data_IF_657158761219
#
_entry.id   IF_657158761219
#
_cell.length_a   1.000
_cell.length_b   1.000
_cell.length_c   1.000
_cell.angle_alpha   90.00
_cell.angle_beta   90.00
_cell.angle_gamma   90.00
#
_symmetry.space_group_name_H-M   'P 1'
#
loop_
_entity.id
_entity.type
_entity.pdbx_description
1 polymer ?
#
# COMPACT_ATOMS: atom_id res chain seq x y z
N UNK A 1 13.55 9.29 1.50
CA UNK A 1 12.81 8.84 2.08
C UNK A 1 11.65 7.58 1.03
N UNK A 2 12.28 6.83 0.26
CA UNK A 2 11.65 6.06 -0.05
C UNK A 2 10.89 5.17 0.23
N UNK A 3 9.45 5.30 -0.20
CA UNK A 3 8.05 4.89 0.23
C UNK A 3 8.24 3.27 -0.45
N UNK A 4 8.05 2.51 0.49
CA UNK A 4 7.48 0.87 0.31
C UNK A 4 6.17 1.17 0.32
N UNK A 5 5.75 0.50 -0.99
CA UNK A 5 4.27 -0.07 -1.18
C UNK A 5 4.23 -1.13 0.18
N UNK A 6 3.05 -0.82 0.85
CA UNK A 6 2.57 -1.56 1.99
C UNK A 6 1.52 -2.55 1.58
N UNK A 7 1.56 -4.09 0.75
CA UNK A 7 0.56 -4.53 0.78
C UNK A 7 -0.09 -5.26 2.07
N UNK A 8 -1.63 -4.33 2.28
CA UNK A 8 -2.70 -4.63 3.23
C UNK A 8 -3.21 -5.76 3.10
N UNK A 9 -2.86 -6.79 3.33
CA UNK A 9 -3.77 -7.72 3.41
C UNK A 9 -4.61 -8.06 4.78
N UNK A 10 -5.60 -9.01 4.83
CA UNK A 10 -6.99 -9.06 5.44
C UNK A 10 -6.45 -8.84 7.27
N UNK A 11 -5.38 -9.17 7.58
CA UNK A 11 -5.09 -9.31 9.26
C UNK A 11 -5.17 -7.94 9.59
N UNK A 12 -4.81 -6.53 8.46
CA UNK A 12 -4.14 -5.59 8.93
C UNK A 12 -5.38 -4.99 9.18
N UNK A 13 -6.58 -5.26 8.86
CA UNK A 13 -8.39 -4.63 9.02
C UNK A 13 -8.40 -4.54 10.25
N UNK A 14 -7.84 -5.43 11.39
CA UNK A 14 -8.15 -6.17 12.08
C UNK A 14 -6.91 -5.49 13.36
N UNK A 15 -6.02 -4.57 12.78
CA UNK A 15 -4.43 -4.08 13.39
C UNK A 15 -5.06 -2.51 13.49
N UNK A 16 -4.37 -2.05 14.64
CA UNK A 16 -4.92 -0.11 14.80
C UNK A 16 -6.03 0.43 14.22
N UNK A 17 -7.12 -0.09 15.09
CA UNK A 17 -8.29 0.71 14.55
C UNK A 17 -8.42 0.95 13.23
N UNK A 18 -7.86 0.37 12.30
CA UNK A 18 -8.27 0.93 10.75
C UNK A 18 -9.78 0.54 10.12
N UNK A 19 -10.03 1.67 9.65
CA UNK A 19 -11.67 1.64 9.46
C UNK A 19 -11.35 1.36 7.42
N UNK A 20 -12.25 0.84 7.39
CA UNK A 20 -12.31 0.31 5.77
C UNK A 20 -13.56 0.24 5.18
N UNK A 21 -13.41 1.60 4.40
CA UNK A 21 -14.62 1.88 3.78
C UNK A 21 -15.20 1.13 2.57
N UNK A 22 -16.19 0.22 2.13
CA UNK A 22 -16.46 -0.73 1.64
C UNK A 22 -16.55 -0.16 0.08
N UNK A 23 -17.13 0.68 -0.13
CA UNK A 23 -17.94 1.68 -1.33
C UNK A 23 -16.55 2.34 -1.99
N UNK A 24 -15.77 2.94 -1.09
CA UNK A 24 -15.00 3.99 -2.00
C UNK A 24 -13.51 2.71 -1.90
N UNK A 25 -13.24 1.86 -1.34
CA UNK A 25 -11.81 1.29 -1.14
C UNK A 25 -10.86 1.74 -0.38
N UNK A 26 -11.43 3.43 0.42
CA UNK A 26 -10.16 3.81 1.33
C UNK A 26 -10.30 2.85 2.58
N UNK A 27 -8.87 2.72 3.32
CA UNK A 27 -7.87 2.43 4.07
C UNK A 27 -7.72 3.75 4.94
N UNK A 28 -9.07 4.10 6.40
CA UNK A 28 -8.29 4.81 7.52
C UNK A 28 -7.74 4.81 8.14
N UNK A 29 -6.21 5.28 8.88
CA UNK A 29 -5.93 4.37 9.95
C UNK A 29 -5.02 6.22 11.10
N UNK A 30 -4.88 5.72 12.49
CA UNK A 30 -4.07 6.65 12.79
C UNK A 30 -3.28 6.03 13.78
N UNK A 31 -1.93 6.76 13.09
CA UNK A 31 -0.43 6.36 13.42
C UNK A 31 0.08 7.39 14.63
N UNK A 32 0.40 7.23 15.48
CA UNK A 32 1.11 8.48 16.36
C UNK A 32 0.20 9.62 16.30
N UNK A 33 -0.95 9.49 16.64
CA UNK A 33 -1.85 10.85 16.85
C UNK A 33 -2.32 11.37 15.68
N UNK A 34 -1.23 10.72 14.25
CA UNK A 34 -1.80 11.26 12.86
C UNK A 34 -2.77 10.62 12.21
N UNK A 35 -4.11 11.31 11.64
CA UNK A 35 -4.77 10.35 10.72
C UNK A 35 -3.86 10.07 9.24
N UNK A 36 -3.86 9.09 8.92
CA UNK A 36 -3.64 9.01 7.37
C UNK A 36 -5.11 8.10 7.39
N UNK A 37 -5.42 8.55 5.46
CA UNK A 37 -5.89 8.34 4.55
C UNK A 37 -5.35 7.34 3.29
N UNK A 38 -5.75 6.17 3.02
CA UNK A 38 -5.29 5.51 1.80
C UNK A 38 -6.14 5.29 0.62
N UNK A 39 -6.08 5.88 -0.24
CA UNK A 39 -6.86 5.44 -1.57
C UNK A 39 -6.32 4.19 -2.21
N UNK A 40 -7.39 3.83 -2.92
CA UNK A 40 -6.93 2.49 -3.70
C UNK A 40 -6.30 3.17 -5.17
N UNK A 41 -5.56 2.31 -5.48
CA UNK A 41 -4.65 2.69 -6.71
C UNK A 41 -5.38 1.79 -7.50
N UNK A 42 -5.59 2.30 -8.77
CA UNK A 42 -6.37 1.98 -10.28
C UNK A 42 -5.91 0.43 -10.38
N UNK A 43 -6.59 -0.57 -11.29
CA UNK A 43 -5.41 -1.67 -12.13
C UNK A 43 -4.24 -1.31 -12.72
N UNK A 44 -4.59 -0.28 -13.49
CA UNK A 44 -3.25 0.05 -14.08
C UNK A 44 -2.00 0.54 -13.59
N UNK A 45 -2.38 1.67 -12.47
CA UNK A 45 -1.19 2.12 -11.36
C UNK A 45 -0.80 0.85 -10.85
N UNK A 46 -1.49 -0.48 -10.35
CA UNK A 46 -0.81 -1.43 -9.70
C UNK A 46 -0.07 -2.11 -10.56
N UNK A 47 -0.37 -2.12 -11.91
CA UNK A 47 0.23 -3.29 -12.79
C UNK A 47 1.76 -2.33 -13.19
N UNK A 48 1.70 -1.04 -13.89
CA UNK A 48 2.76 -0.12 -13.41
C UNK A 48 4.07 -0.64 -12.28
N UNK A 49 3.42 -0.31 -11.28
CA UNK A 49 4.01 -0.21 -9.70
C UNK A 49 4.76 -1.54 -9.55
N UNK A 50 3.78 -2.81 -10.07
CA UNK A 50 4.59 -4.10 -10.04
C UNK A 50 5.94 -4.66 -10.74
N UNK A 51 5.63 -3.71 -12.52
CA UNK A 51 6.67 -4.08 -12.99
C UNK A 51 8.03 -3.07 -12.52
N UNK A 52 7.62 -2.17 -12.50
CA UNK A 52 9.12 -1.23 -11.87
C UNK A 52 9.51 -1.65 -10.87
N UNK A 53 8.59 -2.29 -9.61
CA UNK A 53 9.43 -3.21 -8.53
C UNK A 53 10.52 -4.79 -9.11
N UNK A 54 9.50 -5.11 -10.40
CA UNK A 54 10.41 -6.25 -10.88
C UNK A 54 11.74 -6.08 -11.60
N UNK A 55 11.39 -5.04 -11.82
CA UNK A 55 13.08 -4.47 -12.56
C UNK A 55 13.78 -4.16 -11.37
N UNK A 56 13.61 -3.08 -10.70
CA UNK A 56 14.49 -2.55 -9.70
C UNK A 56 15.18 -4.03 -8.71
N UNK A 57 14.35 -4.84 -8.52
CA UNK A 57 14.77 -6.24 -7.74
C UNK A 57 15.69 -7.33 -8.83
N UNK A 58 15.38 -6.88 -9.73
CA UNK A 58 16.15 -7.57 -11.26
C UNK A 58 17.82 -7.17 -10.97
N UNK A 59 17.51 -5.73 -10.87
CA UNK A 59 18.76 -4.91 -10.73
C UNK A 59 19.87 -5.21 -9.79
N UNK A 60 19.22 -4.83 -8.39
CA UNK A 60 19.71 -5.56 -7.14
C UNK A 60 19.88 -6.69 -7.16
N UNK A 61 19.65 -7.65 -7.96
CA UNK A 61 20.29 -8.94 -8.03
C UNK A 61 21.25 -9.32 -9.02
N UNK A 62 21.91 -8.03 -9.85
CA UNK A 62 22.74 -7.79 -10.85
C UNK A 62 24.19 -7.67 -10.20
N UNK A 63 23.61 -6.71 -9.31
CA UNK A 63 24.58 -6.06 -8.72
C UNK A 63 25.38 -6.75 -6.98
#
# INVERSE_FOLDING_TARGET
MEAWHILLGRPWQFHKKTMHNGLTNEITFTHKEKKFVLHPLSPSQVIEDQVQMKMKREEEKKT
#
